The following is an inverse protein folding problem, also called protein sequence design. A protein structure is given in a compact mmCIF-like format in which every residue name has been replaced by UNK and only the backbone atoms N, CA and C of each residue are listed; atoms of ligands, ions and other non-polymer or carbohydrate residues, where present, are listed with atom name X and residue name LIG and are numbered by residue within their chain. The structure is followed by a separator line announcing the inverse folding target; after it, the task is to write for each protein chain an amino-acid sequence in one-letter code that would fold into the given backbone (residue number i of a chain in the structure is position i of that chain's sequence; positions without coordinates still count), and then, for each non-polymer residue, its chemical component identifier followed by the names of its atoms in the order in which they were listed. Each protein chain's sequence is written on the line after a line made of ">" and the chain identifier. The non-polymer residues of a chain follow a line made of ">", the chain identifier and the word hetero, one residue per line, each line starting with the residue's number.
data_IF_069762022825
#
_entry.id   IF_069762022825
#
_cell.length_a   1.000
_cell.length_b   1.000
_cell.length_c   1.000
_cell.angle_alpha   90.00
_cell.angle_beta   90.00
_cell.angle_gamma   90.00
#
_symmetry.space_group_name_H-M   'P 1'
#
loop_
_entity.id
_entity.type
_entity.pdbx_description
1 polymer ?
#
# COMPACT_ATOMS: atom_id res chain seq x y z
N UNK A 1 -0.26 -21.75 -14.43
CA UNK A 1 -0.41 -22.37 -12.38
C UNK A 1 -1.93 -21.98 -12.79
N UNK A 2 -2.82 -22.31 -11.48
CA UNK A 2 -3.99 -21.97 -11.30
C UNK A 2 -4.29 -20.78 -10.05
N UNK A 3 -4.85 -20.23 -9.43
CA UNK A 3 -5.53 -19.57 -8.32
C UNK A 3 -5.27 -20.87 -6.57
N UNK A 4 -5.72 -21.80 -7.37
CA UNK A 4 -5.67 -22.82 -6.34
C UNK A 4 -4.36 -23.45 -5.59
N UNK A 5 -3.05 -23.54 -6.56
CA UNK A 5 -1.89 -23.84 -6.91
C UNK A 5 -1.23 -22.94 -5.84
N UNK A 6 -1.41 -21.57 -5.79
CA UNK A 6 -0.28 -20.83 -4.94
C UNK A 6 -0.71 -21.06 -3.18
N UNK A 7 -0.10 -22.11 -2.67
CA UNK A 7 -0.40 -22.58 -1.25
C UNK A 7 0.77 -22.18 -0.28
N UNK A 8 2.16 -21.40 -0.65
CA UNK A 8 2.94 -21.31 -0.19
C UNK A 8 3.47 -19.58 -0.69
N UNK A 9 3.24 -18.77 0.41
CA UNK A 9 3.89 -17.45 -0.01
C UNK A 9 5.39 -17.15 0.95
N UNK A 10 6.29 -16.38 0.20
CA UNK A 10 7.07 -15.67 0.58
C UNK A 10 7.23 -14.22 0.99
N UNK A 11 6.94 -13.85 1.83
CA UNK A 11 7.15 -12.27 2.31
C UNK A 11 8.40 -11.52 2.57
N UNK A 12 9.15 -11.31 1.73
CA UNK A 12 10.00 -10.25 1.79
C UNK A 12 10.62 -8.73 2.50
N UNK A 13 10.46 -8.42 3.13
CA UNK A 13 9.85 -7.39 4.54
C UNK A 13 8.81 -7.30 5.28
N UNK A 14 9.07 -7.30 6.27
CA UNK A 14 8.49 -7.81 7.37
C UNK A 14 7.69 -6.20 8.29
N UNK A 15 7.82 -5.41 7.53
CA UNK A 15 7.21 -4.37 7.78
C UNK A 15 5.91 -4.06 8.35
N UNK A 16 5.22 -3.15 8.01
CA UNK A 16 3.48 -3.18 8.24
C UNK A 16 2.96 -3.67 6.91
N UNK A 17 3.04 -3.16 5.97
CA UNK A 17 2.87 -3.78 4.37
C UNK A 17 2.85 -5.29 4.58
N UNK A 18 4.02 -5.96 4.26
CA UNK A 18 4.40 -7.42 4.33
C UNK A 18 3.66 -8.02 5.50
N UNK A 19 3.50 -8.09 6.85
CA UNK A 19 2.78 -8.17 7.64
C UNK A 19 1.41 -8.54 7.33
N UNK A 20 0.84 -7.33 7.12
CA UNK A 20 -0.28 -7.27 6.95
C UNK A 20 -1.22 -8.21 5.74
N UNK A 21 -0.37 -8.65 4.55
CA UNK A 21 -0.11 -9.30 2.90
C UNK A 21 -0.52 -10.47 3.68
N UNK A 22 0.79 -10.77 4.73
CA UNK A 22 1.16 -12.03 4.89
C UNK A 22 0.21 -12.72 5.84
N UNK A 23 -0.64 -11.53 6.60
CA UNK A 23 -1.63 -12.04 7.71
C UNK A 23 -3.00 -12.43 6.86
N UNK A 24 -2.89 -11.90 5.31
CA UNK A 24 -4.36 -11.76 4.77
C UNK A 24 -3.89 -13.37 3.91
N UNK A 25 -2.89 -13.86 3.31
CA UNK A 25 -2.54 -14.75 3.10
C UNK A 25 -2.62 -16.09 3.76
N UNK A 26 -2.38 -16.07 5.26
CA UNK A 26 -2.52 -16.80 6.10
C UNK A 26 -4.04 -16.91 6.74
N UNK A 27 -4.70 -16.16 6.93
CA UNK A 27 -6.24 -16.09 7.09
C UNK A 27 -7.16 -17.23 6.23
N UNK A 28 -6.62 -16.94 4.87
CA UNK A 28 -7.17 -17.51 3.53
C UNK A 28 -6.61 -19.05 3.13
N UNK A 29 -5.53 -19.78 4.18
CA UNK A 29 -4.66 -21.17 4.83
C UNK A 29 -3.59 -21.05 3.64
N UNK A 30 -2.78 -20.09 3.18
CA UNK A 30 -1.71 -19.86 2.56
C UNK A 30 -0.83 -20.03 3.98
N UNK A 31 -0.16 -21.24 3.34
CA UNK A 31 1.59 -21.06 4.65
C UNK A 31 2.72 -20.12 4.39
N UNK A 32 2.53 -19.16 5.28
CA UNK A 32 3.67 -17.75 4.96
C UNK A 32 4.66 -18.04 5.97
N UNK A 33 5.68 -17.42 4.77
CA UNK A 33 7.29 -17.33 5.41
C UNK A 33 7.18 -16.01 5.20
N UNK A 34 7.76 -16.02 6.46
CA UNK A 34 8.36 -13.79 6.49
C UNK A 34 9.66 -13.62 6.86
N UNK A 35 10.46 -12.84 6.12
CA UNK A 35 11.85 -12.41 6.10
C UNK A 35 12.16 -11.14 6.08
N UNK A 36 13.05 -10.49 6.87
CA UNK A 36 13.58 -9.45 7.08
C UNK A 36 14.98 -8.71 7.55
N UNK A 37 15.31 -7.77 6.74
CA UNK A 37 16.76 -7.70 6.98
C UNK A 37 17.21 -7.36 8.79
N UNK A 38 15.92 -6.96 9.20
CA UNK A 38 15.86 -6.20 10.69
C UNK A 38 15.94 -7.18 12.02
N UNK A 39 16.59 -8.11 12.49
CA UNK A 39 16.29 -9.34 13.36
C UNK A 39 15.14 -8.60 14.46
N UNK A 40 14.82 -7.37 14.60
CA UNK A 40 14.18 -6.85 15.67
C UNK A 40 12.67 -6.76 15.12
N UNK A 41 12.42 -6.84 13.93
CA UNK A 41 11.24 -6.82 13.10
C UNK A 41 10.52 -8.06 12.80
N UNK A 42 11.41 -9.04 12.86
CA UNK A 42 11.30 -10.66 12.61
C UNK A 42 10.66 -10.96 14.51
N UNK A 43 11.50 -10.05 15.48
CA UNK A 43 11.43 -10.48 16.62
C UNK A 43 10.05 -10.57 17.50
N UNK A 44 9.75 -9.01 16.92
CA UNK A 44 8.47 -8.44 17.06
C UNK A 44 6.82 -8.91 16.19
N UNK A 45 7.44 -9.78 15.09
CA UNK A 45 6.39 -9.97 14.23
C UNK A 45 5.01 -10.78 14.59
N UNK A 46 5.15 -11.57 15.89
CA UNK A 46 4.20 -12.29 16.56
C UNK A 46 3.12 -11.72 17.08
N UNK A 47 4.11 -10.52 17.40
CA UNK A 47 2.94 -9.96 18.76
C UNK A 47 2.20 -8.79 17.83
N UNK A 48 2.52 -7.72 16.96
CA UNK A 48 2.11 -7.31 15.65
C UNK A 48 1.27 -7.73 14.99
N UNK A 49 1.03 -9.06 14.54
CA UNK A 49 0.30 -9.85 13.92
C UNK A 49 -1.23 -9.80 14.82
N UNK A 50 -0.68 -10.69 15.80
CA UNK A 50 -1.91 -10.59 16.81
C UNK A 50 -2.34 -9.31 17.13
N UNK A 51 -1.65 -8.33 17.25
CA UNK A 51 -2.49 -7.26 17.50
C UNK A 51 -3.16 -6.46 16.60
N UNK A 52 -2.62 -6.70 15.59
CA UNK A 52 -3.82 -6.46 14.14
C UNK A 52 -5.06 -7.12 14.01
N UNK A 53 -4.86 -8.75 14.20
CA UNK A 53 -5.84 -9.92 14.18
C UNK A 53 -6.60 -9.19 15.55
N UNK A 54 -6.71 -8.74 16.17
CA UNK A 54 -7.45 -8.17 17.24
C UNK A 54 -8.02 -7.23 16.88
N UNK A 55 -7.74 -6.47 15.74
CA UNK A 55 -8.71 -5.34 15.35
C UNK A 55 -9.60 -5.54 14.60
N UNK A 56 -9.19 -6.47 13.72
CA UNK A 56 -10.34 -7.62 12.78
C UNK A 56 -11.40 -8.04 13.53
N UNK A 57 -10.67 -8.98 14.93
CA UNK A 57 -11.99 -9.51 15.61
C UNK A 57 -12.51 -8.85 16.20
N UNK A 58 -11.91 -7.73 16.47
CA UNK A 58 -13.11 -6.43 17.72
C UNK A 58 -13.83 -5.57 16.58
N UNK A 59 -13.62 -5.79 15.07
CA UNK A 59 -14.79 -5.38 13.73
C UNK A 59 -15.70 -6.19 13.98
N UNK A 60 -15.41 -7.44 14.11
CA UNK A 60 -16.91 -8.73 13.74
C UNK A 60 -16.36 -9.03 12.18
N UNK A 61 -15.14 -9.22 11.81
CA UNK A 61 -14.62 -9.82 10.74
C UNK A 61 -13.68 -11.15 10.87
N UNK A 62 -13.59 -11.35 11.79
CA UNK A 62 -12.62 -12.66 12.22
C UNK A 62 -13.00 -12.57 13.33
N UNK A 63 -13.41 -14.53 13.91
CA UNK A 63 -13.41 -14.91 15.08
C UNK A 63 -11.98 -15.25 15.74
N UNK A 64 -11.78 -15.80 17.25
CA UNK A 64 -10.80 -15.84 17.83
C UNK A 64 -9.54 -17.08 17.26
N UNK A 65 -10.91 -18.13 16.91
CA UNK A 65 -9.85 -19.62 16.10
C UNK A 65 -9.68 -19.46 14.88
N UNK A 66 -9.80 -18.12 13.76
CA UNK A 66 -9.65 -18.22 12.63
C UNK A 66 -8.42 -17.28 12.99
N UNK A 67 -8.42 -16.05 13.94
CA UNK A 67 -6.75 -15.51 14.36
C UNK A 67 -6.07 -16.51 14.91
N UNK A 68 -6.24 -17.55 15.56
CA UNK A 68 -5.23 -18.28 15.83
C UNK A 68 -4.76 -19.53 14.34
N UNK A 69 -5.49 -19.56 13.79
CA UNK A 69 -5.52 -20.58 12.53
C UNK A 69 -4.64 -19.66 12.02
N UNK A 70 -4.71 -18.40 11.50
CA UNK A 70 -3.99 -17.23 10.51
C UNK A 70 -2.36 -17.49 11.67
N UNK A 71 -2.41 -17.25 12.90
CA UNK A 71 -1.46 -17.01 13.18
C UNK A 71 -0.34 -18.08 13.04
N UNK A 72 -0.67 -18.98 13.21
CA UNK A 72 -0.01 -20.68 12.92
C UNK A 72 0.61 -21.03 11.69
N UNK A 73 0.20 -20.07 10.54
CA UNK A 73 0.27 -20.54 9.13
C UNK A 73 1.55 -19.21 8.92
N UNK A 74 1.70 -17.95 9.92
CA UNK A 74 2.66 -17.15 9.89
C UNK A 74 4.23 -17.69 10.43
N UNK A 75 5.66 -18.09 9.75
CA UNK A 75 6.61 -18.27 9.80
C UNK A 75 7.80 -17.15 10.20
N UNK A 76 8.31 -16.79 10.94
CA UNK A 76 9.25 -15.78 10.64
C UNK A 76 10.66 -16.47 10.29
N UNK A 77 11.39 -16.07 9.45
CA UNK A 77 12.58 -17.17 8.65
C UNK A 77 13.66 -16.03 8.81
N UNK A 78 15.05 -16.46 9.00
CA UNK A 78 15.88 -15.63 9.34
C UNK A 78 16.16 -14.89 7.70
N UNK A 79 16.17 -15.64 6.94
CA UNK A 79 16.65 -15.49 5.81
C UNK A 79 15.89 -15.72 4.80
N UNK A 80 15.34 -14.91 3.48
CA UNK A 80 14.60 -15.09 2.26
C UNK A 80 14.30 -16.51 1.65
N UNK A 81 15.87 -16.84 1.43
CA UNK A 81 16.24 -18.18 1.21
C UNK A 81 15.86 -19.45 1.46
N UNK A 82 15.67 -19.67 2.94
CA UNK A 82 15.11 -20.22 3.31
C UNK A 82 13.39 -20.43 3.27
N UNK A 83 12.77 -19.33 2.96
CA UNK A 83 11.12 -19.65 2.32
C UNK A 83 11.23 -19.64 0.76
N UNK A 84 12.49 -19.63 0.01
CA UNK A 84 12.16 -19.87 -1.24
C UNK A 84 11.80 -21.07 -1.89
N UNK A 85 12.69 -22.40 -1.66
CA UNK A 85 12.52 -23.04 -2.01
C UNK A 85 11.48 -23.87 -2.38
N UNK A 86 10.24 -23.13 -1.07
CA UNK A 86 8.82 -23.87 -1.85
C UNK A 86 7.61 -23.11 -2.07
N UNK A 87 8.67 -21.55 -2.73
CA UNK A 87 7.16 -20.79 -3.08
C UNK A 87 6.89 -20.52 -3.95
N UNK A 88 5.43 -20.78 -3.96
CA UNK A 88 4.30 -20.68 -5.18
C UNK A 88 4.72 -19.08 -5.78
N UNK A 89 4.76 -18.13 -4.52
CA UNK A 89 4.30 -16.18 -4.75
C UNK A 89 5.35 -15.83 -3.78
N UNK A 90 6.22 -14.99 -4.24
CA UNK A 90 7.65 -14.12 -3.78
C UNK A 90 6.34 -12.90 -3.79
N UNK A 91 6.04 -12.37 -2.25
CA UNK A 91 5.87 -10.79 -2.17
C UNK A 91 6.76 -9.62 -1.77
N UNK A 92 7.36 -8.97 -2.73
CA UNK A 92 8.52 -8.10 -2.17
C UNK A 92 7.45 -6.95 -1.57
N UNK A 93 8.24 -6.68 -0.20
CA UNK A 93 7.70 -5.43 0.75
C UNK A 93 8.83 -4.29 0.97
N UNK A 94 10.09 -4.60 0.40
CA UNK A 94 11.35 -4.34 0.73
C UNK A 94 10.97 -2.30 0.35
N UNK A 95 11.99 -1.29 0.91
CA UNK A 95 11.99 0.02 0.51
C UNK A 95 12.12 0.43 -1.01
N UNK A 96 11.15 1.45 -1.68
CA UNK A 96 11.07 1.64 -2.79
C UNK A 96 12.35 2.60 -3.30
N UNK A 97 13.59 1.32 -3.76
CA UNK A 97 14.33 1.64 -4.84
C UNK A 97 14.43 0.65 -5.99
N UNK A 98 14.16 0.65 -6.76
CA UNK A 98 14.12 -0.22 -7.98
C UNK A 98 15.50 -0.79 -7.94
N UNK A 99 16.44 -0.57 -8.14
CA UNK A 99 17.86 -1.36 -7.83
C UNK A 99 17.66 -2.80 -6.69
N UNK A 100 17.09 -2.09 -5.80
CA UNK A 100 17.01 -3.11 -4.49
C UNK A 100 16.15 -4.55 -4.80
N UNK A 101 14.91 -3.88 -5.67
CA UNK A 101 13.80 -5.44 -5.75
C UNK A 101 14.47 -5.53 -6.77
N UNK A 102 15.09 -5.41 -7.69
CA UNK A 102 15.65 -5.92 -8.71
C UNK A 102 16.73 -7.28 -8.20
N UNK A 103 17.81 -6.31 -6.93
CA UNK A 103 18.64 -7.30 -6.63
C UNK A 103 17.81 -8.54 -5.71
N UNK A 104 16.84 -8.20 -4.76
CA UNK A 104 16.46 -9.18 -3.79
C UNK A 104 15.42 -10.22 -4.81
N UNK A 105 15.15 -9.95 -5.86
CA UNK A 105 14.45 -10.97 -6.88
C UNK A 105 15.84 -11.93 -7.09
N UNK A 106 16.82 -10.89 -7.77
CA UNK A 106 17.67 -11.59 -8.68
C UNK A 106 18.23 -12.97 -7.43
N UNK A 107 19.01 -12.37 -6.31
CA UNK A 107 19.12 -13.65 -5.14
C UNK A 107 18.08 -14.64 -4.78
N UNK A 108 16.89 -14.44 -4.99
CA UNK A 108 16.04 -15.67 -4.80
C UNK A 108 15.51 -16.35 -6.14
N UNK A 109 16.19 -15.44 -7.05
CA UNK A 109 15.93 -16.50 -8.52
C UNK A 109 16.34 -18.06 -8.35
N UNK A 110 17.69 -18.05 -7.96
CA UNK A 110 18.28 -19.62 -8.34
C UNK A 110 17.91 -20.72 -7.15
N UNK A 111 17.10 -20.27 -5.98
CA UNK A 111 16.55 -20.86 -4.78
C UNK A 111 15.00 -21.19 -5.26
N UNK A 112 14.22 -20.10 -5.86
CA UNK A 112 12.70 -20.63 -6.57
C UNK A 112 12.87 -21.29 -7.50
N UNK A 113 11.57 -22.62 -7.14
CA UNK A 113 10.52 -23.54 -8.00
C UNK A 113 10.55 -22.25 -9.64
N UNK A 114 10.63 -22.84 -10.73
CA UNK A 114 10.24 -21.99 -12.00
C UNK A 114 9.03 -21.41 -11.93
N UNK A 115 8.04 -22.16 -11.40
CA UNK A 115 6.37 -21.55 -11.25
C UNK A 115 6.70 -20.33 -10.78
N UNK A 116 7.23 -19.90 -9.48
CA UNK A 116 7.14 -18.99 -8.38
C UNK A 116 6.65 -17.71 -9.39
N UNK A 117 5.78 -17.00 -8.85
CA UNK A 117 5.56 -15.72 -9.28
C UNK A 117 6.16 -14.23 -8.34
N UNK A 118 6.69 -13.91 -9.44
CA UNK A 118 7.70 -12.43 -8.26
C UNK A 118 6.46 -11.35 -7.93
N UNK A 119 5.92 -11.31 -7.00
CA UNK A 119 5.20 -9.78 -7.08
C UNK A 119 5.82 -9.22 -6.27
N UNK A 120 5.73 -7.71 -7.07
CA UNK A 120 5.98 -6.46 -5.96
C UNK A 120 4.65 -5.69 -5.41
N UNK A 121 4.96 -5.60 -4.62
CA UNK A 121 3.79 -4.85 -4.09
C UNK A 121 4.09 -3.44 -3.38
N UNK A 122 5.20 -2.82 -4.76
CA UNK A 122 5.54 -1.05 -4.63
C UNK A 122 4.05 -0.37 -5.06
N UNK A 123 3.87 0.75 -4.87
CA UNK A 123 2.87 1.87 -5.32
C UNK A 123 3.20 2.99 -5.81
N UNK A 124 4.45 2.98 -6.15
CA UNK A 124 4.86 4.25 -7.39
C UNK A 124 5.90 3.84 -8.51
N UNK A 125 6.73 2.31 -8.28
CA UNK A 125 7.79 1.25 -9.50
C UNK A 125 6.57 1.24 -10.24
N UNK A 126 7.57 1.32 -11.79
CA UNK A 126 6.98 0.07 -12.81
C UNK A 126 7.63 -1.20 -12.29
N UNK A 127 6.96 -2.23 -12.50
CA UNK A 127 7.72 -3.69 -12.83
C UNK A 127 8.80 -3.53 -13.74
N UNK A 128 8.61 -3.05 -15.04
CA UNK A 128 9.79 -3.05 -16.19
C UNK A 128 11.41 -2.36 -15.56
N UNK A 129 10.76 -1.50 -14.62
CA UNK A 129 12.37 -0.79 -14.41
C UNK A 129 13.03 -2.02 -13.78
N UNK A 130 13.04 -2.96 -13.38
CA UNK A 130 13.73 -4.14 -12.54
C UNK A 130 13.59 -5.16 -12.41
N UNK A 131 12.45 -5.63 -13.78
CA UNK A 131 11.86 -7.09 -14.12
C UNK A 131 13.14 -8.02 -14.56
N UNK A 132 13.80 -7.27 -15.94
CA UNK A 132 15.35 -8.10 -15.82
C UNK A 132 16.15 -8.98 -15.49
N UNK A 133 16.35 -7.23 -14.49
CA UNK A 133 17.41 -7.82 -13.19
C UNK A 133 16.90 -9.40 -12.57
N UNK A 134 15.71 -10.08 -12.62
CA UNK A 134 15.33 -10.61 -11.52
C UNK A 134 15.66 -12.15 -12.34
N UNK A 135 16.16 -12.11 -13.57
CA UNK A 135 16.11 -13.40 -14.08
C UNK A 135 15.09 -14.25 -14.39
N UNK A 136 13.73 -13.45 -14.65
CA UNK A 136 12.67 -14.15 -14.90
C UNK A 136 11.19 -12.97 -14.94
N UNK A 137 12.23 -12.20 -15.56
CA UNK A 137 11.07 -11.05 -16.08
C UNK A 137 9.14 -11.55 -16.36
N UNK A 138 9.42 -12.28 -17.24
CA UNK A 138 7.69 -13.17 -17.37
C UNK A 138 6.83 -13.33 -16.32
N UNK A 139 8.00 -13.97 -15.22
CA UNK A 139 7.30 -13.92 -13.73
C UNK A 139 6.68 -12.60 -13.25
N UNK A 140 7.09 -11.76 -13.50
CA UNK A 140 7.66 -10.40 -12.22
C UNK A 140 5.95 -9.33 -12.93
N UNK A 141 5.76 -9.35 -11.60
CA UNK A 141 3.94 -8.37 -11.79
C UNK A 141 3.63 -7.60 -10.56
N UNK A 142 2.96 -6.07 -10.80
CA UNK A 142 3.05 -5.41 -9.56
C UNK A 142 1.77 -6.29 -8.63
N UNK A 143 1.74 -6.21 -7.64
CA UNK A 143 0.30 -6.88 -6.77
C UNK A 143 0.39 -5.91 -5.68
N UNK A 144 -0.49 -5.07 -5.62
CA UNK A 144 -0.18 -3.45 -4.48
C UNK A 144 -1.66 -3.72 -3.98
N UNK A 145 -1.11 -4.05 -2.69
CA UNK A 145 -2.27 -4.00 -1.59
C UNK A 145 -2.58 -2.64 -1.37
N UNK A 146 -3.10 -2.20 -0.10
CA UNK A 146 -3.68 -0.78 -0.04
C UNK A 146 -3.92 -1.40 1.56
N UNK A 147 -3.44 0.00 2.51
CA UNK A 147 -3.29 -0.44 4.14
C UNK A 147 -4.82 0.13 4.61
N UNK A 148 -5.53 -0.02 5.51
CA UNK A 148 -5.17 -1.88 6.25
C UNK A 148 -5.82 -3.05 5.37
N UNK A 149 -5.27 -3.60 5.13
CA UNK A 149 -5.38 -5.02 3.82
C UNK A 149 -6.75 -5.52 3.94
N UNK A 150 -7.15 -5.66 5.27
CA UNK A 150 -8.64 -6.44 5.89
C UNK A 150 -9.61 -5.45 5.24
N UNK A 151 -9.50 -4.34 5.20
CA UNK A 151 -10.32 -3.34 5.29
C UNK A 151 -10.46 -2.61 4.13
N UNK A 152 -9.46 -2.31 3.57
CA UNK A 152 -9.53 -1.77 1.88
C UNK A 152 -8.80 -3.02 1.14
N UNK A 153 -9.66 -4.06 1.25
CA UNK A 153 -9.51 -4.98 0.46
C UNK A 153 -9.21 -5.11 -1.19
N UNK A 154 -8.83 -4.07 -2.10
CA UNK A 154 -8.21 -3.44 -3.30
C UNK A 154 -7.04 -4.12 -3.51
N UNK A 155 -6.70 -4.63 -4.69
CA UNK A 155 -5.42 -4.76 -4.93
C UNK A 155 -5.36 -4.68 -6.62
N UNK A 156 -4.12 -3.48 -6.55
CA UNK A 156 -4.02 -3.74 -8.27
C UNK A 156 -3.09 -4.71 -8.64
N UNK A 157 -3.61 -5.61 -9.15
CA UNK A 157 -2.48 -6.08 -10.30
C UNK A 157 -2.32 -5.83 -12.14
N UNK A 158 -0.86 -5.03 -11.87
CA UNK A 158 -0.44 -4.80 -12.70
C UNK A 158 0.49 -5.54 -13.77
N UNK A 159 0.71 -6.03 -14.47
CA UNK A 159 1.21 -6.90 -15.75
C UNK A 159 2.93 -5.90 -16.24
N UNK A 160 3.53 -5.76 -16.51
CA UNK A 160 4.30 -4.96 -17.77
C UNK A 160 4.71 -5.54 -18.76
N UNK A 161 5.03 -5.51 -19.76
CA UNK A 161 5.03 -6.10 -21.21
C UNK A 161 5.49 -7.63 -21.43
N UNK A 162 6.64 -7.91 -20.43
CA UNK A 162 7.17 -8.96 -20.87
C UNK A 162 6.51 -10.10 -20.06
N UNK A 163 5.28 -9.84 -18.96
CA UNK A 163 4.85 -10.08 -18.12
C UNK A 163 3.82 -11.49 -18.81
N UNK A 164 3.94 -12.98 -18.57
CA UNK A 164 3.32 -13.93 -19.01
C UNK A 164 1.66 -13.37 -18.75
N UNK A 165 0.59 -13.81 -19.69
CA UNK A 165 -0.75 -13.51 -19.48
C UNK A 165 -1.14 -14.42 -17.91
N UNK A 166 -0.87 -15.62 -18.21
CA UNK A 166 -1.35 -16.85 -16.64
C UNK A 166 -0.67 -16.19 -15.85
N UNK A 167 0.53 -15.54 -15.59
CA UNK A 167 1.15 -14.83 -13.82
C UNK A 167 -0.61 -13.92 -13.43
N UNK A 168 -0.78 -13.09 -14.59
CA UNK A 168 -1.81 -12.01 -14.65
C UNK A 168 -3.03 -12.46 -13.86
N UNK A 169 -3.43 -13.62 -14.74
CA UNK A 169 -4.36 -14.27 -14.67
C UNK A 169 -4.59 -14.78 -13.26
N UNK A 170 -3.67 -15.70 -12.72
CA UNK A 170 -3.52 -16.67 -11.71
C UNK A 170 -3.97 -15.43 -10.45
N UNK A 171 -2.61 -14.25 -10.46
CA UNK A 171 -2.81 -13.44 -9.64
C UNK A 171 -4.44 -12.86 -8.79
N UNK A 172 -5.14 -12.63 -10.00
CA UNK A 172 -6.26 -12.01 -10.30
C UNK A 172 -7.38 -13.06 -9.26
N UNK A 173 -6.88 -14.17 -10.17
CA UNK A 173 -8.09 -15.45 -9.26
C UNK A 173 -7.49 -15.47 -7.66
N UNK A 174 -5.95 -15.22 -7.58
CA UNK A 174 -5.30 -15.53 -5.78
C UNK A 174 -6.05 -14.36 -5.23
N UNK A 175 -6.13 -13.37 -5.76
CA UNK A 175 -6.83 -12.29 -5.29
C UNK A 175 -8.31 -12.54 -4.73
N UNK A 176 -8.88 -13.05 -5.30
CA UNK A 176 -10.25 -13.16 -4.93
C UNK A 176 -10.36 -14.29 -4.02
N UNK A 177 -9.41 -15.33 -4.06
CA UNK A 177 -9.52 -16.22 -3.30
C UNK A 177 -8.85 -15.85 -1.59
N UNK A 178 -8.05 -14.66 -1.56
CA UNK A 178 -7.66 -14.23 -0.39
C UNK A 178 -8.46 -12.88 0.29
N UNK A 179 -10.13 -13.09 -0.49
CA UNK A 179 -11.01 -11.82 -0.08
C UNK A 179 -10.88 -10.35 -0.53
N UNK A 180 -9.64 -10.62 -1.84
CA UNK A 180 -9.47 -9.21 -2.57
C UNK A 180 -10.25 -8.90 -3.55
N UNK A 181 -10.31 -7.72 -3.69
CA UNK A 181 -11.07 -6.89 -5.02
C UNK A 181 -10.10 -6.89 -5.83
N UNK A 182 -9.74 -7.64 -7.15
CA UNK A 182 -8.22 -7.29 -8.16
C UNK A 182 -9.12 -6.21 -8.95
N UNK A 183 -7.57 -5.26 -9.02
CA UNK A 183 -7.84 -3.89 -10.17
C UNK A 183 -7.17 -4.71 -10.73
N UNK A 184 -7.55 -4.96 -12.06
CA UNK A 184 -6.53 -5.50 -13.59
C UNK A 184 -6.04 -3.87 -14.22
N UNK A 185 -4.77 -3.54 -13.91
CA UNK A 185 -4.55 -2.66 -14.89
C UNK A 185 -3.69 -3.17 -16.11
N UNK A 186 -4.35 -2.65 -17.56
CA UNK A 186 -3.88 -3.61 -18.71
C UNK A 186 -2.51 -3.38 -19.33
N UNK A 187 -1.76 -2.19 -18.83
CA UNK A 187 -0.43 -1.69 -18.84
C UNK A 187 0.16 -0.99 -17.93
N UNK A 188 1.58 -1.12 -17.73
CA UNK A 188 1.68 -0.02 -16.58
C UNK A 188 1.49 1.32 -16.42
N UNK A 189 1.05 1.63 -15.47
CA UNK A 189 1.33 3.27 -15.29
C UNK A 189 1.14 3.56 -13.48
N UNK A 190 2.15 4.86 -13.76
CA UNK A 190 2.27 5.45 -12.43
C UNK A 190 1.25 5.39 -11.03
N UNK A 191 1.68 5.29 -10.25
CA UNK A 191 0.02 5.08 -9.40
C UNK A 191 -1.20 4.18 -9.57
N UNK A 192 -0.92 3.58 -10.39
CA UNK A 192 -1.95 2.71 -11.15
C UNK A 192 -3.17 2.89 -11.13
N UNK A 193 -4.41 2.40 -10.35
CA UNK A 193 -5.65 3.20 -10.77
C UNK A 193 -6.03 4.40 -9.60
N UNK A 194 -6.06 3.44 -8.25
CA UNK A 194 -6.51 4.19 -7.53
C UNK A 194 -5.52 5.49 -6.87
N UNK A 195 -4.26 5.41 -7.06
CA UNK A 195 -3.45 6.51 -6.75
C UNK A 195 -3.46 7.96 -7.47
N UNK A 196 -3.47 7.20 -9.02
CA UNK A 196 -3.27 8.26 -9.98
C UNK A 196 -4.83 8.79 -9.86
N UNK A 197 -5.92 8.52 -9.36
CA UNK A 197 -7.18 9.64 -9.26
C UNK A 197 -7.05 10.09 -7.91
N UNK A 198 -6.63 9.55 -6.76
CA UNK A 198 -6.54 10.12 -5.72
C UNK A 198 -5.23 11.18 -5.82
N UNK A 199 -4.48 11.37 -6.26
CA UNK A 199 -3.28 12.03 -6.72
C UNK A 199 -3.62 13.56 -6.70
N UNK A 200 -4.77 12.89 -8.25
CA UNK A 200 -5.12 13.91 -9.50
C UNK A 200 -6.85 14.99 -8.58
N UNK A 201 -6.82 14.22 -7.06
CA UNK A 201 -8.05 14.83 -6.52
C UNK A 201 -7.24 16.16 -5.60
N UNK A 202 -6.16 15.07 -4.75
CA UNK A 202 -5.36 15.33 -4.18
C UNK A 202 -4.63 16.97 -4.45
N UNK A 203 -3.61 16.87 -6.09
CA UNK A 203 -3.31 17.83 -6.34
C UNK A 203 -4.46 19.04 -6.75
N UNK A 204 -5.41 19.01 -7.71
CA UNK A 204 -6.53 19.83 -7.34
C UNK A 204 -6.72 20.69 -6.06
N UNK A 205 -7.10 20.00 -5.31
CA UNK A 205 -7.76 20.40 -4.08
C UNK A 205 -6.83 21.49 -3.15
N UNK A 206 -5.47 20.72 -3.28
CA UNK A 206 -4.11 22.09 -2.72
C UNK A 206 -4.39 23.13 -3.99
N UNK A 207 -4.43 23.06 -4.89
CA UNK A 207 -4.18 24.40 -5.79
C UNK A 207 -5.46 24.95 -5.63
N UNK A 208 -6.75 24.61 -5.30
CA UNK A 208 -7.67 25.57 -5.15
C UNK A 208 -7.30 26.61 -3.94
N UNK A 209 -6.59 25.62 -2.70
CA UNK A 209 -6.39 26.33 -1.46
C UNK A 209 -5.01 27.50 -1.66
N UNK A 210 -3.89 26.94 -2.32
CA UNK A 210 -2.66 27.32 -2.54
C UNK A 210 -2.82 28.96 -3.67
N UNK A 211 -4.18 28.69 -4.23
CA UNK A 211 -4.42 30.08 -5.22
C UNK A 211 -5.52 30.55 -4.58
N UNK A 212 -5.75 30.92 -3.27
CA UNK A 212 -6.99 31.50 -2.32
C UNK A 212 -8.13 31.45 -3.22
N UNK A 213 -8.58 30.40 -4.05
CA UNK A 213 -9.48 29.76 -4.48
C UNK A 213 -10.77 29.80 -3.42
N UNK A 214 -10.59 28.83 -2.42
CA UNK A 214 -11.11 28.45 -1.75
C UNK A 214 -10.55 27.52 -0.10
N UNK A 215 -11.01 28.07 0.95
CA UNK A 215 -10.57 27.64 1.93
C UNK A 215 -10.38 25.89 1.95
N UNK A 216 -9.21 25.68 3.25
CA UNK A 216 -9.65 23.73 3.34
C UNK A 216 -10.72 23.49 4.02
N UNK A 217 -11.87 24.02 4.82
CA UNK A 217 -13.28 23.79 4.82
C UNK A 217 -14.03 23.43 3.78
N UNK A 218 -14.36 24.57 2.80
CA UNK A 218 -14.82 24.86 2.07
C UNK A 218 -14.80 23.47 0.86
N UNK A 219 -13.17 23.18 0.73
CA UNK A 219 -12.98 22.08 -0.31
C UNK A 219 -13.28 21.14 -0.18
N UNK A 220 -13.03 20.80 1.52
CA UNK A 220 -13.74 19.64 2.00
C UNK A 220 -14.98 19.17 2.23
N UNK A 221 -15.66 20.55 2.75
CA UNK A 221 -17.20 20.75 2.56
C UNK A 221 -17.63 20.63 1.30
N UNK A 222 -17.46 20.82 0.07
CA UNK A 222 -17.96 20.42 -0.80
C UNK A 222 -17.71 19.34 -1.69
N UNK A 223 -16.37 18.65 -1.38
CA UNK A 223 -16.57 17.13 -1.62
C UNK A 223 -17.57 16.04 -0.49
N UNK A 224 -17.74 16.59 0.62
CA UNK A 224 -18.14 15.84 1.50
C UNK A 224 -19.97 15.51 1.36
N UNK A 225 -20.22 16.77 1.23
CA UNK A 225 -21.38 17.23 0.81
C UNK A 225 -22.22 16.92 -0.57
N UNK A 226 -21.49 16.29 -1.78
CA UNK A 226 -21.79 16.08 -2.88
C UNK A 226 -21.62 14.55 -2.98
N UNK A 227 -20.47 14.13 -2.58
CA UNK A 227 -20.62 12.41 -2.30
C UNK A 227 -21.06 11.95 -0.76
N UNK A 228 -21.40 12.49 -0.62
CA UNK A 228 -21.85 12.09 0.79
C UNK A 228 -21.15 11.08 1.22
N UNK A 229 -19.33 11.62 1.61
CA UNK A 229 -18.23 10.85 1.98
C UNK A 229 -17.96 11.66 3.81
N UNK A 230 -17.80 11.08 5.03
CA UNK A 230 -17.16 11.13 6.08
C UNK A 230 -16.19 12.37 6.35
N UNK A 231 -15.43 12.15 4.99
CA UNK A 231 -14.21 12.92 4.97
C UNK A 231 -13.89 13.93 3.61
N UNK A 232 -13.57 15.06 3.77
CA UNK A 232 -12.97 15.35 2.78
C UNK A 232 -11.42 15.06 1.79
N UNK A 233 -10.87 15.68 1.27
CA UNK A 233 -9.43 15.75 -0.08
C UNK A 233 -8.05 16.06 1.91
N UNK A 234 -8.90 16.81 2.13
CA UNK A 234 -7.83 17.31 3.25
C UNK A 234 -7.95 16.75 4.65
N UNK A 235 -8.68 16.32 4.97
CA UNK A 235 -8.60 15.38 6.09
C UNK A 235 -7.78 14.15 5.58
N UNK A 236 -8.42 13.69 4.41
CA UNK A 236 -7.76 12.20 3.89
C UNK A 236 -6.11 12.98 4.00
N UNK A 237 -5.69 13.71 3.47
CA UNK A 237 -3.84 14.37 3.50
C UNK A 237 -3.35 14.35 4.94
N UNK A 238 -4.22 14.61 5.63
CA UNK A 238 -3.71 14.39 7.39
C UNK A 238 -3.85 13.10 8.18
N UNK A 239 -4.11 12.12 7.54
CA UNK A 239 -4.33 10.80 7.47
C UNK A 239 -2.75 10.31 7.03
N UNK A 240 -2.68 10.75 6.00
CA UNK A 240 -1.33 10.47 4.85
C UNK A 240 -0.02 11.07 5.88
N UNK A 241 -0.43 11.94 6.41
CA UNK A 241 0.59 13.20 7.40
C UNK A 241 1.27 14.20 5.86
N UNK A 242 0.95 15.23 6.31
CA UNK A 242 1.17 16.65 5.67
C UNK A 242 3.26 16.37 5.45
N UNK A 243 4.01 15.84 6.27
CA UNK A 243 5.03 15.54 5.77
C UNK A 243 5.54 14.93 4.86
N UNK A 244 4.74 13.65 4.80
CA UNK A 244 5.00 12.62 3.71
C UNK A 244 4.59 13.54 2.05
N UNK A 245 2.94 14.31 2.40
CA UNK A 245 2.75 14.66 1.12
C UNK A 245 3.41 15.81 0.45
N UNK A 246 3.56 16.74 1.37
CA UNK A 246 4.99 17.91 1.04
C UNK A 246 6.17 16.94 0.13
N UNK A 247 6.84 15.95 1.17
CA UNK A 247 8.04 15.44 -0.02
C UNK A 247 7.51 14.98 -1.08
N UNK A 248 6.21 13.99 -1.40
CA UNK A 248 6.16 13.54 -2.62
C UNK A 248 5.63 15.05 -3.60
N UNK A 249 5.24 15.95 -3.20
CA UNK A 249 4.28 17.24 -3.92
C UNK A 249 5.60 17.83 -4.34
N UNK A 250 6.52 17.93 -3.29
CA UNK A 250 8.31 19.12 -3.74
C UNK A 250 8.78 17.98 -4.83
N UNK A 251 8.72 17.14 -4.35
CA UNK A 251 9.77 15.82 -5.12
C UNK A 251 9.43 16.24 -7.28
N UNK A 252 7.66 16.30 -7.02
CA UNK A 252 7.55 16.55 -8.46
C UNK A 252 7.53 17.28 -9.19
N UNK A 253 7.12 18.66 -8.18
CA UNK A 253 7.27 20.19 -8.52
C UNK A 253 9.32 20.50 -9.21
N UNK A 254 9.83 19.67 -8.76
CA UNK A 254 11.26 19.89 -9.36
C UNK A 254 11.36 19.19 -10.46
N UNK A 255 11.29 17.76 -10.21
CA UNK A 255 11.29 16.91 -11.48
C UNK A 255 10.72 17.31 -12.82
N UNK A 256 9.37 18.02 -12.50
CA UNK A 256 8.41 18.52 -13.62
C UNK A 256 8.51 19.70 -13.91
N UNK A 257 9.28 20.52 -13.20
CA UNK A 257 9.64 21.97 -13.14
C UNK A 257 7.78 22.67 -12.90
N UNK A 258 7.04 22.00 -12.19
CA UNK A 258 5.63 22.84 -12.36
C UNK A 258 5.07 24.01 -11.40
N UNK A 259 5.47 24.89 -11.49
CA UNK A 259 4.74 25.93 -10.66
C UNK A 259 4.04 25.82 -10.06
N UNK A 260 2.90 25.55 -10.23
CA UNK A 260 1.74 24.84 -9.38
C UNK A 260 1.77 24.21 -8.53
N UNK A 261 2.45 22.49 -8.70
CA UNK A 261 3.32 22.15 -7.51
C UNK A 261 4.02 22.84 -6.73
N UNK A 262 4.94 23.54 -7.15
CA UNK A 262 5.81 24.65 -6.39
C UNK A 262 4.42 25.27 -4.85
N UNK A 263 4.02 25.92 -5.47
CA UNK A 263 3.02 26.36 -4.98
C UNK A 263 2.45 25.49 -3.99
N UNK A 264 1.89 24.78 -4.22
CA UNK A 264 1.14 23.80 -3.60
C UNK A 264 2.46 22.90 -2.63
N UNK A 265 3.44 23.07 -3.04
CA UNK A 265 4.36 22.20 -1.71
C UNK A 265 4.82 23.98 -0.96
N UNK A 266 4.56 24.64 -1.04
CA UNK A 266 5.17 25.82 -0.29
C UNK A 266 4.07 26.38 0.69
N UNK A 267 2.87 25.68 0.15
CA UNK A 267 1.49 26.17 0.92
C UNK A 267 1.20 24.93 2.27
N UNK A 268 2.27 23.50 1.98
CA UNK A 268 1.96 22.56 2.55
C UNK A 268 3.69 22.70 3.65
N UNK A 269 4.50 23.34 3.35
CA UNK A 269 5.80 23.92 4.33
C UNK A 269 4.97 24.91 5.53
N UNK A 270 4.58 25.50 4.57
CA UNK A 270 3.78 26.70 6.00
C UNK A 270 3.07 25.86 6.56
N UNK A 271 2.27 24.21 6.74
CA UNK A 271 2.18 23.74 7.87
C UNK A 271 3.37 22.98 9.03
N UNK A 272 4.17 22.37 7.41
CA UNK A 272 5.18 21.86 8.71
C UNK A 272 6.46 22.96 9.41
N UNK A 273 5.99 23.60 9.15
CA UNK A 273 7.10 25.04 9.45
C UNK A 273 6.65 25.20 11.50
N UNK A 274 5.19 24.67 11.24
CA UNK A 274 4.23 24.71 12.41
C UNK A 274 3.89 23.46 13.45
N UNK A 275 4.81 22.69 12.68
CA UNK A 275 4.82 21.31 13.41
C UNK A 275 3.78 20.86 13.28
N UNK A 276 2.73 21.44 12.43
CA UNK A 276 1.42 20.60 11.56
C UNK A 276 1.52 19.52 10.66
N UNK A 277 1.53 17.86 11.20
CA UNK A 277 2.18 17.15 10.24
C UNK A 277 0.73 16.04 10.52
N UNK A 278 -0.29 16.38 10.35
CA UNK A 278 -1.73 15.71 10.17
C UNK A 278 -1.66 14.95 11.73
N UNK A 279 -2.85 13.88 11.99
CA UNK A 279 -2.90 13.01 12.87
C UNK A 279 -2.38 12.93 13.90
N UNK A 280 -1.41 12.63 13.11
CA UNK A 280 -0.16 11.71 14.00
C UNK A 280 0.71 12.90 14.99
N UNK A 281 0.66 13.79 14.71
CA UNK A 281 1.08 15.35 15.52
C UNK A 281 -0.15 16.13 16.33
N UNK A 282 -1.49 15.06 16.53
CA UNK A 282 -2.46 15.84 16.66
C UNK A 282 -3.02 17.21 16.12
N UNK A 283 -2.15 17.64 15.08
CA UNK A 283 -2.72 18.94 14.06
C UNK A 283 -1.95 18.55 12.71
N UNK A 284 -2.75 18.61 12.24
CA UNK A 284 -3.26 19.17 10.28
C UNK A 284 -3.37 20.13 9.72
N UNK A 285 -4.09 20.05 8.90
CA UNK A 285 -4.79 20.79 8.17
C UNK A 285 -6.39 21.21 8.96
N UNK A 286 -6.99 20.36 10.46
CA UNK A 286 -7.66 19.94 11.37
C UNK A 286 -6.83 20.23 12.83
N UNK A 287 -7.47 20.07 13.32
CA UNK A 287 -6.90 19.51 14.99
C UNK A 287 -7.81 18.53 15.17
N UNK A 288 -7.28 18.03 15.87
CA UNK A 288 -7.85 16.20 16.87
C UNK A 288 -7.41 16.28 17.94
N UNK A 289 -7.57 15.51 18.47
CA UNK A 289 -8.97 14.00 17.82
C UNK A 289 -10.32 14.74 17.38
N UNK A 290 -10.86 16.30 17.64
CA UNK A 290 -12.18 16.14 17.02
C UNK A 290 -11.85 17.44 15.97
N UNK A 291 -11.82 16.81 14.68
CA UNK A 291 -11.48 17.61 13.72
C UNK A 291 -12.72 17.99 13.69
N UNK A 292 -12.95 19.76 12.58
CA UNK A 292 -13.66 20.47 12.22
C UNK A 292 -14.69 19.76 11.36
N UNK A 293 -14.31 19.04 10.09
CA UNK A 293 -15.41 17.78 9.43
C UNK A 293 -16.12 16.65 10.42
N UNK A 294 -15.52 16.45 11.38
CA UNK A 294 -16.78 15.61 12.01
C UNK A 294 -17.68 16.24 13.15
N UNK A 295 -17.83 17.54 13.18
CA UNK A 295 -18.75 18.16 13.59
C UNK A 295 -20.50 17.94 13.15
N UNK A 296 -21.16 17.92 13.73
CA UNK A 296 -22.57 18.17 13.27
C UNK A 296 -22.76 19.47 12.81
N UNK A 297 -23.44 19.66 11.78
CA UNK A 297 -23.57 20.81 10.82
C UNK A 297 -22.35 21.73 9.83
N UNK A 298 -21.69 21.02 9.94
CA UNK A 298 -19.96 20.89 8.93
C UNK A 298 -20.25 21.17 7.21
N UNK A 299 -21.12 20.59 7.30
CA UNK A 299 -21.71 19.62 5.74
C UNK A 299 -22.61 21.38 5.49
N UNK A 300 -23.09 21.80 6.49
CA UNK A 300 -24.23 22.84 6.22
C UNK A 300 -23.76 23.90 6.34
N UNK A 301 -22.44 24.05 7.07
CA UNK A 301 -21.51 25.33 6.66
C UNK A 301 -22.31 26.08 7.98
N UNK A 302 -22.21 25.19 9.09
CA UNK A 302 -22.30 25.47 10.61
C UNK A 302 -21.23 25.82 11.14
#
# INVERSE_FOLDING_TARGET
>A
MVAGDIRRVLIVGSGTMGMEVGFQCALYGCEVALSDVDPAALATLGDRARAYGQEIVGAGFLDAAGLDGALARMTPVSTALEGAAHADLVVECVPEDPALKGRVFAELHPACPPRTIFATNTSSLLPSMFAEATGRPEKVVAFHFHLPVWRSNVVDVMPHAGTDPDVTETLVAFAKRIGQVPIQVARESHGYVFNAIYNAVNREAMTLVANGVASVEDVDRAWMGIFKMPVGPFGMLDEVGIDTVWHITDFWARTLGDDQLRRNADMLRGYLDRGRLGRKSGAGFYDYPEPAYARPGFVEGG
#
